data_IF_174953979770
#
_entry.id   IF_174953979770
#
_cell.length_a   1.000
_cell.length_b   1.000
_cell.length_c   1.000
_cell.angle_alpha   90.00
_cell.angle_beta   90.00
_cell.angle_gamma   90.00
#
_symmetry.space_group_name_H-M   'P 1'
#
loop_
_entity.id
_entity.type
_entity.pdbx_description
1 polymer ?
#
# COMPACT_ATOMS: atom_id res chain seq x y z
N UNK A 1 -25.36 -33.87 4.24
CA UNK A 1 -24.16 -33.65 4.78
C UNK A 1 -22.98 -33.32 4.46
N UNK A 2 -22.83 -33.87 4.12
CA UNK A 2 -20.81 -33.73 3.49
C UNK A 2 -20.78 -32.44 2.62
N UNK A 3 -21.75 -32.64 1.72
CA UNK A 3 -21.80 -31.21 0.45
C UNK A 3 -22.36 -29.94 0.93
N UNK A 4 -22.93 -30.08 1.83
CA UNK A 4 -23.27 -28.69 3.01
C UNK A 4 -22.13 -28.47 3.85
N UNK A 5 -21.00 -29.11 4.15
CA UNK A 5 -20.12 -28.58 5.00
C UNK A 5 -19.25 -28.30 4.00
N UNK A 6 -18.84 -28.92 2.72
CA UNK A 6 -17.80 -28.38 1.76
C UNK A 6 -18.42 -26.76 1.44
N UNK A 7 -19.48 -26.86 1.21
CA UNK A 7 -19.88 -25.29 0.45
C UNK A 7 -19.81 -24.25 1.64
N UNK A 8 -20.06 -24.81 2.87
CA UNK A 8 -19.44 -23.83 4.31
C UNK A 8 -18.46 -23.18 4.07
N UNK A 9 -16.99 -24.49 4.17
CA UNK A 9 -15.79 -23.85 3.88
C UNK A 9 -15.65 -23.48 3.00
N UNK A 10 -16.18 -23.44 1.93
CA UNK A 10 -16.26 -22.47 0.68
C UNK A 10 -16.79 -21.11 0.59
N UNK A 11 -17.68 -21.23 1.52
CA UNK A 11 -18.23 -19.40 1.78
C UNK A 11 -16.97 -18.78 2.41
N UNK A 12 -16.28 -19.40 3.57
CA UNK A 12 -15.47 -18.79 4.81
C UNK A 12 -13.84 -18.77 4.10
N UNK A 13 -13.64 -19.36 3.03
CA UNK A 13 -12.11 -19.24 2.18
C UNK A 13 -12.41 -17.91 1.51
N UNK A 14 -13.48 -17.56 1.18
CA UNK A 14 -13.59 -15.79 0.15
C UNK A 14 -12.91 -14.53 1.53
N UNK A 15 -12.79 -15.08 2.59
CA UNK A 15 -12.77 -13.44 3.99
C UNK A 15 -11.46 -13.33 4.11
N UNK A 16 -10.72 -14.52 3.62
CA UNK A 16 -9.68 -14.55 4.37
C UNK A 16 -8.01 -13.37 3.14
N UNK A 17 -9.04 -13.18 1.88
CA UNK A 17 -7.66 -12.64 0.93
C UNK A 17 -8.06 -11.19 0.96
N UNK A 18 -8.97 -9.99 1.93
CA UNK A 18 -9.73 -9.23 2.08
C UNK A 18 -8.39 -8.48 2.81
N UNK A 19 -6.66 -8.35 2.61
CA UNK A 19 -5.88 -7.54 3.10
C UNK A 19 -5.99 -6.01 2.72
N UNK A 20 -6.63 -5.21 3.75
CA UNK A 20 -7.27 -3.76 3.16
C UNK A 20 -6.36 -2.57 3.21
N UNK A 21 -5.80 -2.68 2.18
CA UNK A 21 -4.62 -1.58 1.62
C UNK A 21 -5.73 -0.04 1.90
N UNK A 22 -4.62 0.55 2.56
CA UNK A 22 -4.86 2.14 2.58
C UNK A 22 -4.62 3.05 1.15
N UNK A 23 -5.12 4.24 0.97
CA UNK A 23 -4.40 5.25 0.33
C UNK A 23 -3.66 5.92 0.93
N UNK A 24 -2.79 6.71 -0.04
CA UNK A 24 -1.85 8.05 0.31
C UNK A 24 -2.19 8.70 1.21
N UNK A 25 -3.68 9.09 0.91
CA UNK A 25 -4.23 10.46 1.28
C UNK A 25 -4.73 10.07 3.20
N UNK A 26 -4.84 8.71 3.45
CA UNK A 26 -4.65 8.49 4.27
C UNK A 26 -3.90 8.07 5.43
N UNK A 27 -2.95 7.75 4.91
CA UNK A 27 -1.41 7.64 5.86
C UNK A 27 -0.66 7.88 7.21
N UNK A 28 -1.30 9.41 7.00
CA UNK A 28 -0.67 10.35 8.55
C UNK A 28 -2.15 10.02 9.74
N UNK A 29 -3.33 9.07 9.49
CA UNK A 29 -4.44 8.81 10.20
C UNK A 29 -4.22 7.13 10.87
N UNK A 30 -2.78 6.55 10.26
CA UNK A 30 -1.91 5.48 10.33
C UNK A 30 -0.45 5.29 10.87
N UNK A 31 0.05 6.40 11.47
CA UNK A 31 1.57 6.56 12.07
C UNK A 31 1.59 5.41 13.25
N UNK A 32 2.59 4.92 13.15
CA UNK A 32 2.67 4.07 14.58
C UNK A 32 2.11 2.77 13.88
N UNK A 33 1.13 2.46 12.98
CA UNK A 33 0.96 0.77 12.68
C UNK A 33 1.83 0.38 11.16
N UNK A 34 1.62 -0.96 11.60
CA UNK A 34 1.67 -1.22 9.98
C UNK A 34 0.86 -1.77 9.35
N UNK A 35 1.05 -1.46 7.81
CA UNK A 35 -0.49 -1.10 7.14
C UNK A 35 0.11 -1.13 6.14
N UNK A 36 -0.50 -1.41 4.45
CA UNK A 36 0.06 -1.53 3.73
C UNK A 36 -0.85 -0.61 2.82
N UNK A 37 0.03 0.38 2.13
CA UNK A 37 -0.11 1.41 0.88
C UNK A 37 -0.57 0.74 0.08
N UNK A 38 -1.15 1.43 -0.82
CA UNK A 38 -1.64 1.60 -2.50
C UNK A 38 -2.16 2.80 -3.00
N UNK A 39 -0.81 3.08 -3.79
CA UNK A 39 -1.01 4.05 -4.77
C UNK A 39 -0.20 3.92 -6.15
N UNK A 40 -0.13 4.92 -7.07
CA UNK A 40 0.62 5.12 -8.20
C UNK A 40 2.13 5.62 -8.56
N UNK A 41 3.20 5.12 -8.63
CA UNK A 41 4.48 5.77 -8.67
C UNK A 41 4.01 6.56 -9.70
N UNK A 42 4.34 7.91 -9.44
CA UNK A 42 4.15 8.91 -10.32
C UNK A 42 5.83 9.54 -10.74
N UNK A 43 6.52 9.73 -9.49
CA UNK A 43 8.50 9.64 -10.09
C UNK A 43 9.32 9.04 -9.32
N UNK A 44 10.83 9.03 -9.87
CA UNK A 44 11.32 8.46 -9.15
C UNK A 44 12.63 9.28 -9.31
N UNK A 45 13.41 9.27 -8.21
CA UNK A 45 14.46 10.77 -8.19
C UNK A 45 15.95 9.93 -7.39
N UNK A 46 16.60 9.20 -8.24
CA UNK A 46 18.27 8.60 -7.55
C UNK A 46 18.76 9.66 -6.68
N UNK A 47 19.19 9.72 -5.66
CA UNK A 47 20.41 10.28 -5.12
C UNK A 47 21.32 10.70 -6.03
N UNK A 48 21.54 12.06 -5.93
CA UNK A 48 22.62 12.59 -6.46
C UNK A 48 24.00 12.34 -5.98
N UNK A 49 25.56 12.82 -6.36
CA UNK A 49 26.93 12.76 -6.40
C UNK A 49 26.65 13.38 -4.63
N UNK A 50 27.53 11.98 -3.95
CA UNK A 50 27.47 12.24 -2.72
C UNK A 50 26.29 12.24 -1.64
N UNK A 51 25.33 11.66 -2.26
CA UNK A 51 23.89 11.35 -1.76
C UNK A 51 23.58 9.59 -1.29
N UNK A 52 22.67 9.54 -0.34
CA UNK A 52 22.35 8.11 -0.56
C UNK A 52 20.77 7.62 -0.57
N UNK A 53 19.87 8.98 -0.02
CA UNK A 53 18.74 9.04 -0.14
C UNK A 53 18.03 9.05 -1.56
N UNK A 54 17.39 7.94 -1.87
CA UNK A 54 16.41 8.01 -2.84
C UNK A 54 14.74 8.44 -2.52
N UNK A 55 14.29 9.04 -3.75
CA UNK A 55 12.56 9.10 -3.36
C UNK A 55 11.58 8.58 -4.69
N UNK A 56 10.95 7.70 -4.44
CA UNK A 56 9.70 7.54 -4.74
C UNK A 56 8.35 8.58 -4.66
N UNK A 57 7.80 9.19 -5.83
CA UNK A 57 6.64 10.28 -5.06
C UNK A 57 5.27 8.76 -5.52
N UNK A 58 4.51 9.41 -4.92
CA UNK A 58 2.80 8.08 -5.21
C UNK A 58 2.10 8.80 -5.33
N UNK A 59 1.04 8.81 -6.63
CA UNK A 59 -0.26 9.31 -7.02
C UNK A 59 0.24 10.66 -7.46
N UNK A 60 1.02 11.34 -7.40
CA UNK A 60 1.36 13.19 -7.62
C UNK A 60 3.05 12.91 -7.97
N UNK A 61 3.39 13.88 -8.53
CA UNK A 61 4.84 14.15 -9.22
C UNK A 61 5.33 15.52 -7.89
N UNK A 62 6.45 15.36 -7.38
CA UNK A 62 6.87 17.03 -7.05
C UNK A 62 6.19 18.25 -7.64
N UNK A 63 6.30 19.07 -7.31
CA UNK A 63 5.96 19.41 -6.14
C UNK A 63 4.33 19.27 -5.65
N UNK A 64 3.93 18.71 -6.05
CA UNK A 64 2.61 18.24 -5.82
C UNK A 64 2.46 17.27 -4.85
N UNK A 65 3.33 16.66 -4.62
CA UNK A 65 3.51 15.12 -4.04
C UNK A 65 2.38 14.73 -2.94
N UNK A 66 1.44 13.93 -2.39
CA UNK A 66 1.00 13.78 -1.42
C UNK A 66 1.63 12.97 -0.67
N UNK A 67 2.11 11.80 -1.42
CA UNK A 67 2.97 10.37 -0.65
C UNK A 67 4.32 10.58 -0.96
N UNK A 68 5.62 10.01 -0.09
CA UNK A 68 6.94 10.23 -0.83
C UNK A 68 7.43 8.74 -0.54
N UNK A 69 8.35 8.00 -0.64
CA UNK A 69 8.62 6.71 0.35
C UNK A 69 10.22 7.04 -0.42
N UNK A 70 10.83 7.29 0.85
CA UNK A 70 12.34 7.66 1.17
C UNK A 70 13.21 6.42 1.32
N UNK A 71 14.12 6.20 0.48
CA UNK A 71 14.77 4.70 0.35
C UNK A 71 16.09 5.16 0.72
#
# INVERSE_FOLDING_TARGET
>A
MKKSLILFALLFSSILFAQDTIQTSKVAENIGKLVWVKGKIASYKLAGEGKTTNYINIDQSYPNNIFTVVL
#
